data_IF_699864886300
#
_entry.id   IF_699864886300
#
_cell.length_a   1.000
_cell.length_b   1.000
_cell.length_c   1.000
_cell.angle_alpha   90.00
_cell.angle_beta   90.00
_cell.angle_gamma   90.00
#
_symmetry.space_group_name_H-M   'P 1'
#
loop_
_entity.id
_entity.type
_entity.pdbx_description
1 polymer ?
#
# COMPACT_ATOMS: atom_id res chain seq x y z
N UNK A 1 11.47 6.94 -22.99
CA UNK A 1 10.89 7.73 -22.09
C UNK A 1 10.48 6.36 -21.30
N UNK A 2 10.54 6.43 -19.98
CA UNK A 2 10.21 5.30 -19.20
C UNK A 2 8.91 5.77 -18.02
N UNK A 3 7.97 5.19 -18.92
CA UNK A 3 6.92 5.21 -17.97
C UNK A 3 6.71 5.85 -16.64
N UNK A 4 6.38 7.09 -16.32
CA UNK A 4 6.63 7.53 -14.97
C UNK A 4 5.56 7.08 -13.97
N UNK A 5 4.86 5.35 -14.08
CA UNK A 5 3.96 5.26 -13.66
C UNK A 5 3.94 3.54 -13.92
N UNK A 6 4.68 2.45 -12.76
CA UNK A 6 4.56 1.54 -13.48
C UNK A 6 3.66 0.36 -12.86
N UNK A 7 3.26 -0.35 -13.46
CA UNK A 7 1.97 -1.46 -13.56
C UNK A 7 1.36 -1.69 -12.20
N UNK A 8 2.13 -1.89 -11.10
CA UNK A 8 1.72 -1.54 -10.04
C UNK A 8 1.79 -0.63 -9.23
N UNK A 9 1.82 0.84 -9.24
CA UNK A 9 1.81 2.15 -8.78
C UNK A 9 0.27 2.16 -8.39
N UNK A 10 -0.14 2.65 -7.36
CA UNK A 10 -1.38 3.21 -6.86
C UNK A 10 -1.89 4.55 -7.29
N UNK A 11 -2.62 4.36 -8.27
CA UNK A 11 -3.03 5.95 -8.51
C UNK A 11 -4.07 6.57 -7.31
N UNK A 12 -3.34 7.44 -6.65
CA UNK A 12 -3.54 8.30 -5.66
C UNK A 12 -4.39 9.69 -6.34
N UNK A 13 -4.31 10.06 -7.38
CA UNK A 13 -4.94 11.29 -7.73
C UNK A 13 -6.26 11.01 -8.04
N UNK A 14 -6.77 9.93 -8.17
CA UNK A 14 -8.64 9.63 -7.84
C UNK A 14 -9.55 10.49 -6.42
N UNK A 15 -10.24 11.27 -6.59
CA UNK A 15 -11.19 11.53 -5.36
C UNK A 15 -11.99 10.31 -5.23
N UNK A 16 -11.49 9.37 -5.81
CA UNK A 16 -11.90 7.76 -5.04
C UNK A 16 -11.47 7.12 -3.94
N UNK A 17 -12.20 7.13 -2.69
CA UNK A 17 -11.29 6.28 -1.70
C UNK A 17 -10.33 4.64 -2.20
N UNK A 18 -9.21 4.97 -1.91
CA UNK A 18 -8.25 3.62 -2.04
C UNK A 18 -8.45 2.72 -1.31
N UNK A 19 -8.53 1.40 -1.41
CA UNK A 19 -8.62 0.63 -0.79
C UNK A 19 -7.13 0.09 -0.12
N UNK A 20 -6.57 0.23 0.74
CA UNK A 20 -5.34 -0.12 1.42
C UNK A 20 -5.08 -1.08 3.08
N UNK A 21 -3.69 -1.66 3.31
CA UNK A 21 -3.49 -2.24 3.62
C UNK A 21 -2.39 -2.40 3.99
N UNK A 22 -1.80 -2.62 5.55
CA UNK A 22 -0.77 -2.13 6.18
C UNK A 22 -0.07 -3.65 6.31
N UNK A 23 1.20 -3.88 6.40
CA UNK A 23 2.04 -4.90 6.48
C UNK A 23 3.25 -4.43 7.43
N UNK A 24 3.38 -5.56 8.91
CA UNK A 24 4.43 -5.09 9.52
C UNK A 24 5.46 -6.40 9.19
N UNK A 25 6.53 -6.19 9.46
CA UNK A 25 7.69 -7.74 9.54
C UNK A 25 8.42 -6.71 11.11
N UNK A 26 8.60 -7.84 11.58
CA UNK A 26 9.66 -7.60 13.04
C UNK A 26 11.08 -8.35 12.64
N UNK A 27 11.74 -7.30 12.52
CA UNK A 27 13.22 -7.59 12.32
C UNK A 27 14.15 -8.01 13.25
N UNK A 28 13.67 -8.39 14.63
CA UNK A 28 14.10 -8.79 15.77
C UNK A 28 14.12 -10.57 15.56
N UNK A 29 12.76 -10.75 14.46
CA UNK A 29 12.21 -12.38 14.65
C UNK A 29 13.00 -12.64 13.17
N UNK A 30 13.60 -11.81 12.48
CA UNK A 30 14.34 -12.02 10.76
C UNK A 30 12.63 -12.36 10.63
N UNK A 31 11.45 -12.03 10.68
CA UNK A 31 10.15 -11.65 9.60
C UNK A 31 10.37 -10.94 8.40
N UNK A 32 10.61 -11.99 7.04
CA UNK A 32 10.60 -11.54 5.70
C UNK A 32 9.46 -12.19 4.88
N UNK A 33 9.30 -11.89 3.64
CA UNK A 33 8.40 -11.93 2.92
C UNK A 33 7.13 -12.28 3.28
N UNK A 34 6.41 -13.61 3.33
CA UNK A 34 5.45 -14.74 3.53
C UNK A 34 4.95 -14.12 5.50
N UNK A 35 5.89 -14.18 6.09
CA UNK A 35 6.32 -14.02 7.22
C UNK A 35 6.08 -12.12 7.86
N UNK A 36 4.91 -11.98 8.10
CA UNK A 36 4.37 -10.87 8.47
C UNK A 36 3.02 -10.88 8.90
N UNK A 37 2.42 -9.31 10.02
CA UNK A 37 1.60 -9.53 10.53
C UNK A 37 0.58 -8.72 9.11
N UNK A 38 -0.62 -8.37 8.65
CA UNK A 38 -1.13 -7.81 7.84
C UNK A 38 -2.70 -7.41 8.25
N UNK A 39 -2.81 -5.98 8.17
CA UNK A 39 -4.06 -5.70 8.68
C UNK A 39 -4.98 -6.11 7.54
N UNK A 40 -6.76 -5.85 7.83
CA UNK A 40 -8.09 -6.11 7.33
C UNK A 40 -7.50 -5.21 5.75
N UNK A 41 -7.98 -5.33 5.02
CA UNK A 41 -8.66 -4.01 3.99
C UNK A 41 -9.36 -3.09 4.81
N UNK A 42 -8.82 -1.79 4.59
CA UNK A 42 -9.39 -0.40 4.55
C UNK A 42 -9.64 0.81 3.55
N UNK A 43 -10.47 1.97 3.94
CA UNK A 43 -10.71 2.84 3.15
C UNK A 43 -10.06 3.97 3.25
N UNK A 44 -8.66 4.29 2.74
CA UNK A 44 -8.27 5.06 2.79
C UNK A 44 -8.85 6.11 1.49
N UNK A 45 -9.08 7.78 2.60
CA UNK A 45 -10.36 8.73 1.41
C UNK A 45 -8.73 9.93 1.11
N UNK A 46 -8.77 9.61 -0.53
CA UNK A 46 -8.01 11.26 -0.65
C UNK A 46 -8.56 12.49 -0.65
N UNK A 47 -7.89 12.98 0.02
CA UNK A 47 -8.47 14.44 0.02
C UNK A 47 -7.69 15.29 -1.00
N UNK A 48 -8.22 16.55 -1.57
CA UNK A 48 -8.14 17.23 -2.52
C UNK A 48 -7.12 18.00 -1.93
N UNK A 49 -5.94 18.35 -2.80
CA UNK A 49 -4.47 18.81 -2.24
C UNK A 49 -4.70 20.83 -1.60
#
# INVERSE_FOLDING_TARGET
DMPKVGKWDADLTRKDPAMVALAVWDGVKEDRNGRKVISVWQRLNILDK
#
